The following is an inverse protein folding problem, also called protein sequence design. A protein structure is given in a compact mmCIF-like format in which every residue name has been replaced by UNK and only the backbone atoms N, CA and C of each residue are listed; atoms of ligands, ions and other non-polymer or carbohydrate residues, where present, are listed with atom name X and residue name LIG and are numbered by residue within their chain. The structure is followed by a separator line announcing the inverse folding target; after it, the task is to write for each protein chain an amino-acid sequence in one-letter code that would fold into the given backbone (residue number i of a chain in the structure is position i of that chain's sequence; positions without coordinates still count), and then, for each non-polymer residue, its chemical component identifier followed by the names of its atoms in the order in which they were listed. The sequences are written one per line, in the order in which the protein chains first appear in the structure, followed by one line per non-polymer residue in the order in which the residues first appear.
data_IF_172314229720
#
_entry.id   IF_172314229720
#
_cell.length_a   1.000
_cell.length_b   1.000
_cell.length_c   1.000
_cell.angle_alpha   90.00
_cell.angle_beta   90.00
_cell.angle_gamma   90.00
#
_symmetry.space_group_name_H-M   'P 1'
#
loop_
_entity.id
_entity.type
_entity.pdbx_description
1 polymer ?
#
# COMPACT_ATOMS: atom_id res chain seq x y z
N UNK A 1 -10.36 12.67 -7.62
CA UNK A 1 -12.10 12.74 -8.64
C UNK A 1 -13.15 12.36 -7.86
N UNK A 2 -14.45 12.81 -8.24
CA UNK A 2 -15.88 12.54 -7.59
C UNK A 2 -16.26 11.19 -8.45
N UNK A 3 -16.73 10.58 -7.77
CA UNK A 3 -17.34 8.87 -8.53
C UNK A 3 -18.25 8.33 -7.30
N UNK A 4 -19.58 7.96 -8.14
CA UNK A 4 -20.14 7.23 -6.92
C UNK A 4 -19.94 5.55 -7.05
N UNK A 5 -19.77 4.93 -6.11
CA UNK A 5 -19.43 3.64 -5.84
C UNK A 5 -20.52 2.93 -4.72
N UNK A 6 -20.41 1.83 -5.39
CA UNK A 6 -21.55 0.33 -4.20
C UNK A 6 -20.47 -0.07 -3.81
N UNK A 7 -20.66 0.27 -2.24
CA UNK A 7 -19.65 -0.78 -1.52
C UNK A 7 -20.42 -1.19 0.05
N UNK A 8 -20.05 -2.72 -0.04
CA UNK A 8 -19.92 -3.11 0.86
C UNK A 8 -19.86 -2.31 2.83
N UNK A 9 -21.57 -1.60 3.22
CA UNK A 9 -21.24 -1.07 4.44
C UNK A 9 -20.60 -1.17 5.43
N UNK A 10 -20.79 -2.55 5.75
CA UNK A 10 -19.66 -3.56 7.03
C UNK A 10 -18.36 -3.28 6.80
N UNK A 11 -17.75 -3.34 5.68
CA UNK A 11 -16.39 -3.90 4.97
C UNK A 11 -16.11 -2.36 5.48
N UNK A 12 -16.96 -1.24 5.20
CA UNK A 12 -16.55 0.12 5.06
C UNK A 12 -16.27 0.69 6.65
N UNK A 13 -17.33 0.35 6.83
CA UNK A 13 -17.23 0.11 8.81
C UNK A 13 -16.42 -0.44 9.79
N UNK A 14 -15.81 -1.47 9.19
CA UNK A 14 -14.92 -2.32 9.73
C UNK A 14 -13.37 -1.49 9.56
N UNK A 15 -13.16 -1.26 7.70
CA UNK A 15 -12.24 -0.26 7.75
C UNK A 15 -12.20 0.89 8.20
N UNK A 16 -13.38 1.91 8.60
CA UNK A 16 -13.56 2.86 9.34
C UNK A 16 -12.36 2.48 10.81
N UNK A 17 -12.72 1.99 11.64
CA UNK A 17 -12.81 1.62 12.84
C UNK A 17 -11.22 1.24 12.69
N UNK A 18 -11.12 0.09 11.87
CA UNK A 18 -9.62 -0.89 11.60
C UNK A 18 -8.12 0.45 11.40
N UNK A 19 -8.54 1.53 10.52
CA UNK A 19 -7.33 2.37 10.55
C UNK A 19 -7.92 3.59 10.92
N UNK A 20 -8.53 4.05 11.50
CA UNK A 20 -8.60 4.99 12.31
C UNK A 20 -9.00 5.65 11.31
N UNK A 21 -9.26 6.01 10.19
CA UNK A 21 -9.64 7.19 8.89
C UNK A 21 -11.38 8.02 9.88
N UNK A 22 -11.26 9.03 9.54
CA UNK A 22 -12.38 10.02 9.54
C UNK A 22 -14.05 9.76 8.62
N UNK A 23 -13.63 9.38 7.63
CA UNK A 23 -14.15 9.53 6.24
C UNK A 23 -14.19 8.44 5.67
N UNK A 24 -15.09 7.80 4.42
CA UNK A 24 -15.67 6.86 3.98
C UNK A 24 -14.13 7.28 2.63
N UNK A 25 -14.26 8.50 1.88
CA UNK A 25 -13.10 8.76 1.09
C UNK A 25 -11.78 8.13 1.86
N UNK A 26 -11.32 8.71 2.81
CA UNK A 26 -9.69 8.63 3.50
C UNK A 26 -9.40 6.63 3.52
N UNK A 27 -10.51 5.94 3.59
CA UNK A 27 -10.38 4.70 3.89
C UNK A 27 -10.32 4.45 2.35
N UNK A 28 -11.57 4.61 1.40
CA UNK A 28 -10.82 4.43 -0.26
C UNK A 28 -9.41 4.58 -0.17
N UNK A 29 -8.91 6.17 -0.22
CA UNK A 29 -7.51 6.08 -0.47
C UNK A 29 -6.68 5.66 -0.02
N UNK A 30 -6.36 5.40 1.44
CA UNK A 30 -5.78 4.51 1.84
C UNK A 30 -5.76 3.13 1.51
N UNK A 31 -6.74 1.93 1.22
CA UNK A 31 -7.11 1.06 0.73
C UNK A 31 -6.29 1.07 -0.82
N UNK A 32 -6.31 1.92 -1.10
CA UNK A 32 -5.78 1.90 -2.71
C UNK A 32 -4.22 2.17 -2.63
N UNK A 33 -3.57 3.76 -1.67
CA UNK A 33 -2.14 3.08 -1.16
C UNK A 33 -1.45 1.89 -1.23
N UNK A 34 -2.13 1.16 -0.21
CA UNK A 34 -1.78 0.48 0.15
C UNK A 34 -1.79 -1.01 -0.40
N UNK A 35 -3.19 -1.25 -1.62
CA UNK A 35 -2.81 -2.22 -2.44
C UNK A 35 -1.48 -1.77 -3.53
N UNK A 36 -0.77 -0.56 -3.89
CA UNK A 36 -0.13 -0.25 -4.74
C UNK A 36 1.41 -0.65 -4.02
N UNK A 37 1.44 -0.20 -2.72
CA UNK A 37 2.56 -0.68 -1.59
C UNK A 37 3.00 -2.26 -1.28
N UNK A 38 1.78 -2.61 -1.47
CA UNK A 38 1.51 -4.28 -1.75
C UNK A 38 2.77 -5.23 -2.59
N UNK A 39 1.79 -4.44 -3.57
CA UNK A 39 1.75 -5.05 -5.04
C UNK A 39 3.71 -4.73 -5.48
N UNK A 40 4.06 -3.42 -4.80
CA UNK A 40 5.41 -2.87 -5.05
C UNK A 40 6.65 -4.17 -4.35
N UNK A 41 5.82 -3.92 -2.83
CA UNK A 41 6.52 -4.99 -2.14
C UNK A 41 7.25 -6.51 -2.95
N UNK A 42 5.62 -6.66 -3.16
CA UNK A 42 5.90 -8.19 -3.77
C UNK A 42 6.67 -7.78 -4.88
N UNK A 43 6.87 -7.30 -5.97
CA UNK A 43 7.92 -7.42 -7.07
C UNK A 43 9.10 -7.43 -6.37
N UNK A 44 9.51 -6.45 -5.19
CA UNK A 44 10.41 -6.65 -4.59
C UNK A 44 10.91 -7.65 -3.95
N UNK A 45 10.11 -8.62 -3.75
CA UNK A 45 10.46 -9.63 -2.87
C UNK A 45 10.84 -10.51 -3.87
N UNK A 46 10.00 -10.83 -5.16
CA UNK A 46 10.35 -11.47 -6.27
C UNK A 46 11.74 -11.44 -6.77
N UNK A 47 12.70 -10.36 -6.60
CA UNK A 47 13.48 -9.95 -7.07
C UNK A 47 14.51 -10.76 -6.66
N UNK A 48 14.41 -10.57 -5.16
CA UNK A 48 15.75 -11.75 -4.22
C UNK A 48 16.96 -11.09 -4.38
N UNK A 49 16.80 -10.01 -4.21
CA UNK A 49 18.33 -9.15 -4.43
C UNK A 49 19.02 -9.20 -5.84
N UNK A 50 18.41 -10.17 -6.91
CA UNK A 50 19.25 -10.10 -7.75
C UNK A 50 18.76 -9.31 -8.81
N UNK A 51 19.71 -8.00 -8.63
CA UNK A 51 20.25 -7.11 -9.85
C UNK A 51 21.38 -7.26 -10.43
N UNK A 52 21.33 -8.09 -11.36
CA UNK A 52 22.65 -8.31 -11.92
C UNK A 52 23.92 -6.77 -12.16
N UNK A 53 22.66 -5.79 -12.44
CA UNK A 53 23.80 -4.25 -12.52
C UNK A 53 23.70 -3.40 -11.71
N UNK A 54 23.30 -4.28 -10.16
CA UNK A 54 23.60 -3.48 -8.64
C UNK A 54 24.85 -2.69 -8.41
N UNK A 55 25.65 -1.40 -8.38
CA UNK A 55 26.39 -1.24 -8.19
C UNK A 55 26.50 -1.59 -6.56
N UNK A 56 27.69 -2.01 -6.19
CA UNK A 56 27.77 -2.17 -4.69
C UNK A 56 27.50 -1.09 -4.10
N UNK A 57 26.50 -0.45 -3.22
CA UNK A 57 26.77 0.44 -2.39
C UNK A 57 27.57 0.34 -1.11
N UNK A 58 28.36 1.54 -0.88
CA UNK A 58 29.06 1.41 0.69
C UNK A 58 28.49 1.21 1.78
N UNK A 59 28.74 0.32 2.10
CA UNK A 59 27.99 0.13 3.93
C UNK A 59 28.32 0.96 4.50
N UNK A 60 27.52 2.37 5.03
CA UNK A 60 27.79 3.16 6.45
C UNK A 60 28.04 2.64 7.46
N UNK A 61 29.51 2.42 7.55
CA UNK A 61 30.06 2.34 9.14
C UNK A 61 30.17 3.78 10.00
N UNK A 62 29.25 3.87 10.98
CA UNK A 62 29.55 4.48 12.00
C UNK A 62 30.37 4.29 13.21
#
# INVERSE_FOLDING_TARGET
MRTTLNLDDQLVRLALRASGAKTKTEVIELGLRLLVEREARRRLSALAGRLPDLEPTPRRRS
#
